data_IF_512337932431
#
_entry.id   IF_512337932431
#
_cell.length_a   1.000
_cell.length_b   1.000
_cell.length_c   1.000
_cell.angle_alpha   90.00
_cell.angle_beta   90.00
_cell.angle_gamma   90.00
#
_symmetry.space_group_name_H-M   'P 1'
#
loop_
_entity.id
_entity.type
_entity.pdbx_description
1 polymer ?
#
# COMPACT_ATOMS: atom_id res chain seq x y z
N UNK A 1 11.19 -4.26 -8.87
CA UNK A 1 10.43 -5.60 -7.44
C UNK A 1 10.26 -5.05 -6.51
N UNK A 2 9.99 -4.17 -6.13
CA UNK A 2 9.63 -3.23 -4.73
C UNK A 2 8.62 -2.85 -4.37
N UNK A 3 7.38 -2.07 -5.74
CA UNK A 3 6.09 -1.59 -5.44
C UNK A 3 5.18 -3.14 -5.29
N UNK A 4 5.84 -4.72 -6.20
CA UNK A 4 3.93 -5.38 -5.76
C UNK A 4 4.52 -5.80 -4.51
N UNK A 5 6.10 -5.98 -3.92
CA UNK A 5 6.20 -6.49 -2.36
C UNK A 5 5.36 -5.57 -1.40
N UNK A 6 5.56 -4.22 -1.54
CA UNK A 6 4.81 -3.50 -0.99
C UNK A 6 3.07 -3.60 -0.90
N UNK A 7 2.80 -3.91 -1.99
CA UNK A 7 1.58 -3.70 -1.99
C UNK A 7 1.39 -4.94 -1.45
N UNK A 8 1.49 -6.33 -1.74
CA UNK A 8 1.20 -7.68 -1.20
C UNK A 8 1.47 -7.60 0.53
N UNK A 9 2.14 -6.36 0.78
CA UNK A 9 1.93 -6.25 2.44
C UNK A 9 0.83 -5.38 2.87
N UNK A 10 0.52 -5.11 2.49
CA UNK A 10 -0.64 -3.50 2.54
C UNK A 10 -1.70 -4.44 2.57
N UNK A 11 -2.18 -5.13 1.36
CA UNK A 11 -3.14 -6.15 1.11
C UNK A 11 -2.74 -7.17 2.08
N UNK A 12 -1.90 -7.63 2.78
CA UNK A 12 -2.24 -8.73 4.08
C UNK A 12 -2.69 -7.89 5.50
N UNK A 13 -1.92 -6.55 5.70
CA UNK A 13 -2.86 -5.43 6.75
C UNK A 13 -4.31 -5.71 6.58
N UNK A 14 -4.46 -4.92 5.31
CA UNK A 14 -6.36 -5.05 5.16
C UNK A 14 -6.72 -6.39 5.76
N UNK A 15 -6.48 -7.51 5.04
CA UNK A 15 -7.27 -9.07 5.60
C UNK A 15 -6.93 -8.80 7.05
N UNK A 16 -6.00 -8.57 7.64
CA UNK A 16 -5.85 -8.91 8.90
C UNK A 16 -6.99 -7.97 10.13
N UNK A 17 -6.77 -6.42 9.27
CA UNK A 17 -7.90 -6.12 9.85
C UNK A 17 -9.57 -6.16 9.52
N UNK A 18 -9.54 -6.89 8.98
CA UNK A 18 -10.65 -7.20 8.17
C UNK A 18 -11.20 -8.45 8.83
N UNK A 19 -10.53 -9.50 9.40
CA UNK A 19 -10.44 -10.31 10.47
C UNK A 19 -10.47 -10.00 11.70
N UNK A 20 -10.09 -8.68 12.16
CA UNK A 20 -9.77 -8.27 13.12
C UNK A 20 -11.64 -7.38 13.77
N UNK A 21 -12.33 -6.92 12.60
CA UNK A 21 -13.46 -6.50 12.80
C UNK A 21 -13.47 -4.95 12.33
N UNK A 22 -11.95 -4.60 12.00
CA UNK A 22 -11.84 -2.98 12.04
C UNK A 22 -12.42 -2.25 10.96
N UNK A 23 -13.30 -1.44 11.04
CA UNK A 23 -14.08 -0.43 9.96
C UNK A 23 -13.11 0.30 9.78
N UNK A 24 -13.33 0.95 8.29
CA UNK A 24 -12.62 1.66 7.18
C UNK A 24 -11.42 1.37 7.13
N UNK A 25 -10.33 0.99 8.08
CA UNK A 25 -8.79 0.87 8.22
C UNK A 25 -8.61 -0.47 6.71
N UNK A 26 -9.10 -1.17 6.51
CA UNK A 26 -9.23 -2.01 5.56
C UNK A 26 -9.22 -1.48 4.32
N UNK A 27 -10.36 -0.84 3.96
CA UNK A 27 -10.67 -0.07 2.28
C UNK A 27 -9.25 0.95 2.16
N UNK A 28 -9.00 1.52 3.72
CA UNK A 28 -7.61 2.42 3.22
C UNK A 28 -6.12 1.76 2.96
N UNK A 29 -6.04 0.47 3.52
CA UNK A 29 -4.63 -0.22 3.13
C UNK A 29 -5.19 -0.86 1.58
N UNK A 30 -6.23 -1.17 1.24
CA UNK A 30 -6.02 -1.77 -0.13
C UNK A 30 -6.18 -0.84 -1.46
N UNK A 31 -6.65 0.65 -0.78
CA UNK A 31 -6.67 1.70 -1.88
C UNK A 31 -5.56 2.06 -2.13
N UNK A 32 -4.35 1.89 -0.61
CA UNK A 32 -2.94 2.13 -0.66
C UNK A 32 -2.14 1.09 -1.73
N UNK A 33 -2.54 -0.29 -1.59
CA UNK A 33 -1.85 -1.38 -2.52
C UNK A 33 -2.13 -1.33 -3.87
N UNK A 34 -3.46 -0.70 -3.70
CA UNK A 34 -3.38 -0.60 -5.68
C UNK A 34 -2.93 0.33 -6.26
N UNK A 35 -2.49 1.21 -5.38
CA UNK A 35 -1.64 2.77 -5.64
C UNK A 35 -0.27 2.11 -5.49
N UNK A 36 0.04 1.60 -5.13
CA UNK A 36 1.48 1.37 -5.39
C UNK A 36 1.56 0.28 -6.32
N UNK A 37 1.19 -1.17 -6.52
CA UNK A 37 0.97 -1.83 -7.38
C UNK A 37 0.68 -1.14 -8.74
N UNK A 38 0.07 0.01 -9.05
CA UNK A 38 0.01 0.81 -10.67
C UNK A 38 0.74 1.67 -10.55
N UNK A 39 1.71 1.52 -9.52
CA UNK A 39 2.60 3.16 -9.51
C UNK A 39 3.83 2.37 -11.63
N UNK A 40 3.93 4.01 -11.84
CA UNK A 40 4.55 3.67 -13.11
C UNK A 40 6.12 3.34 -12.79
N UNK A 41 6.67 3.90 -11.85
CA UNK A 41 8.20 4.20 -10.95
C UNK A 41 7.96 3.29 -9.78
N UNK A 42 9.52 2.99 -9.47
CA UNK A 42 9.73 2.26 -8.34
C UNK A 42 9.37 3.22 -7.34
N UNK A 43 8.69 2.67 -6.01
CA UNK A 43 8.43 3.55 -4.82
C UNK A 43 9.83 3.69 -4.37
N UNK A 44 10.63 3.26 -4.18
CA UNK A 44 12.37 3.73 -3.59
C UNK A 44 12.38 4.87 -4.21
N UNK A 45 12.17 5.10 -6.05
CA UNK A 45 12.52 6.23 -6.04
C UNK A 45 11.91 7.45 -5.56
N UNK A 46 10.85 7.49 -5.31
CA UNK A 46 9.70 8.43 -5.10
C UNK A 46 10.11 8.69 -3.36
N UNK A 47 10.18 7.40 -2.65
CA UNK A 47 10.50 7.71 -1.23
C UNK A 47 12.12 8.42 -1.85
N UNK A 48 13.10 8.69 -2.47
CA UNK A 48 14.34 9.04 -2.13
C UNK A 48 14.13 10.45 -2.59
N UNK A 49 13.37 10.67 -3.78
CA UNK A 49 12.94 12.23 -3.75
C UNK A 49 11.60 12.95 -2.66
N UNK A 50 11.26 11.96 -1.98
CA UNK A 50 10.52 12.90 -0.95
C UNK A 50 9.42 13.02 -1.06
N UNK A 51 8.95 12.26 -2.29
CA UNK A 51 7.33 12.90 -2.96
C UNK A 51 6.22 11.91 -2.36
N UNK A 52 6.46 11.14 -1.47
CA UNK A 52 5.44 10.31 -0.33
C UNK A 52 4.51 10.89 -0.31
N UNK A 53 4.64 12.60 0.51
CA UNK A 53 3.11 12.78 1.52
C UNK A 53 1.91 13.41 0.33
N UNK A 54 2.06 13.96 -1.19
CA UNK A 54 1.72 14.44 -2.05
C UNK A 54 0.31 13.36 -2.32
#
# INVERSE_FOLDING_TARGET
MQNREVADILYEIADLLEIKGIQFKPRAYRRAAQTIETLPEDIQAVYERGELEE
#
